data_IF_590582465928
#
_entry.id   IF_590582465928
#
_cell.length_a   1.000
_cell.length_b   1.000
_cell.length_c   1.000
_cell.angle_alpha   90.00
_cell.angle_beta   90.00
_cell.angle_gamma   90.00
#
_symmetry.space_group_name_H-M   'P 1'
#
loop_
_entity.id
_entity.type
_entity.pdbx_description
1 polymer ?
#
# COMPACT_ATOMS: atom_id res chain seq x y z
N UNK A 1 -15.23 -41.86 22.47
CA UNK A 1 -15.34 -40.60 22.60
C UNK A 1 -15.16 -40.40 21.11
N UNK A 2 -16.11 -39.15 20.51
CA UNK A 2 -16.31 -39.49 19.38
C UNK A 2 -15.77 -37.30 19.32
N UNK A 3 -15.06 -37.07 18.49
CA UNK A 3 -14.31 -35.40 17.84
C UNK A 3 -15.81 -34.18 18.11
N UNK A 4 -17.00 -35.11 17.51
CA UNK A 4 -18.09 -34.40 17.89
C UNK A 4 -18.94 -34.08 19.35
N UNK A 5 -18.44 -35.00 20.45
CA UNK A 5 -18.54 -34.83 21.96
C UNK A 5 -17.72 -33.40 22.40
N UNK A 6 -16.53 -33.81 21.80
CA UNK A 6 -15.54 -32.39 22.04
C UNK A 6 -16.57 -31.17 21.76
N UNK A 7 -16.69 -30.81 20.45
CA UNK A 7 -17.79 -29.93 20.27
C UNK A 7 -18.87 -29.10 20.88
N UNK A 8 -19.69 -30.12 21.29
CA UNK A 8 -20.51 -29.93 21.93
C UNK A 8 -20.49 -29.94 23.77
N UNK A 9 -19.51 -29.99 23.97
CA UNK A 9 -18.86 -29.62 25.41
C UNK A 9 -18.35 -28.06 25.72
N UNK A 10 -17.65 -28.11 24.95
CA UNK A 10 -16.82 -26.32 25.12
C UNK A 10 -17.47 -25.27 24.31
N UNK A 11 -18.88 -25.47 23.27
CA UNK A 11 -19.69 -24.67 22.69
C UNK A 11 -19.11 -23.83 21.51
N UNK A 12 -20.34 -24.03 20.26
CA UNK A 12 -19.71 -23.34 19.39
C UNK A 12 -19.28 -21.72 19.42
N UNK A 13 -19.65 -21.12 20.46
CA UNK A 13 -19.39 -20.32 20.46
C UNK A 13 -17.84 -19.91 20.32
N UNK A 14 -16.70 -20.25 21.05
CA UNK A 14 -15.98 -19.91 20.93
C UNK A 14 -15.12 -20.13 19.61
N UNK A 15 -15.08 -21.14 18.86
CA UNK A 15 -14.55 -21.58 17.43
C UNK A 15 -15.44 -20.64 16.48
N UNK A 16 -16.72 -20.18 16.98
CA UNK A 16 -17.51 -18.80 16.14
C UNK A 16 -16.69 -17.56 16.59
N UNK A 17 -16.10 -17.12 17.13
CA UNK A 17 -15.41 -15.86 17.69
C UNK A 17 -14.01 -16.17 16.91
N UNK A 18 -13.50 -17.25 16.99
CA UNK A 18 -12.10 -17.42 16.31
C UNK A 18 -11.88 -17.28 14.93
N UNK A 19 -13.19 -18.10 14.39
CA UNK A 19 -13.60 -17.83 12.99
C UNK A 19 -13.70 -16.39 12.51
N UNK A 20 -14.46 -15.36 13.65
CA UNK A 20 -14.66 -14.74 13.22
C UNK A 20 -13.20 -13.43 13.31
N UNK A 21 -12.65 -13.51 14.22
CA UNK A 21 -11.49 -13.08 14.36
C UNK A 21 -10.42 -12.86 12.94
N UNK A 22 -10.50 -14.69 12.96
CA UNK A 22 -9.51 -14.53 11.92
C UNK A 22 -10.53 -13.99 9.95
N UNK A 23 -11.55 -13.92 10.01
CA UNK A 23 -12.23 -13.09 8.84
C UNK A 23 -11.84 -11.73 9.38
N UNK A 24 -11.87 -11.20 10.26
CA UNK A 24 -11.32 -9.69 10.23
C UNK A 24 -9.84 -8.99 10.24
N UNK A 25 -9.36 -10.77 10.46
CA UNK A 25 -7.47 -10.23 10.02
C UNK A 25 -7.26 -9.95 8.38
N UNK A 26 -8.01 -11.34 8.23
CA UNK A 26 -8.12 -11.48 6.86
C UNK A 26 -8.39 -10.18 5.54
N UNK A 27 -9.60 -9.91 6.49
CA UNK A 27 -10.07 -8.64 5.07
C UNK A 27 -9.30 -7.51 5.85
N UNK A 28 -8.92 -7.34 6.97
CA UNK A 28 -8.05 -6.17 7.03
C UNK A 28 -6.88 -6.26 6.39
N UNK A 29 -6.13 -7.46 6.00
CA UNK A 29 -4.82 -7.49 5.60
C UNK A 29 -5.07 -7.39 3.90
N UNK A 30 -6.33 -7.81 3.99
CA UNK A 30 -6.39 -7.70 2.21
C UNK A 30 -6.84 -6.24 1.83
N UNK A 31 -7.11 -5.26 2.86
CA UNK A 31 -7.46 -4.15 2.37
C UNK A 31 -6.12 -3.47 2.54
N UNK A 32 -5.24 -3.88 3.49
CA UNK A 32 -3.70 -2.88 3.14
C UNK A 32 -3.10 -3.42 1.62
N UNK A 33 -3.10 -4.52 1.42
CA UNK A 33 -2.56 -3.93 0.06
C UNK A 33 -2.89 -2.89 -0.68
N UNK A 34 -4.18 -3.01 -1.34
CA UNK A 34 -4.21 -1.58 -2.30
C UNK A 34 -4.06 -0.65 -1.25
N UNK A 35 -4.19 -0.18 -0.45
CA UNK A 35 -3.96 0.90 0.69
C UNK A 35 -2.28 1.13 0.38
N UNK A 36 -1.38 0.18 0.09
CA UNK A 36 -0.10 0.38 0.34
C UNK A 36 -0.04 0.58 -1.49
N UNK A 37 -0.33 0.10 -2.50
CA UNK A 37 -0.46 0.24 -3.69
C UNK A 37 -0.96 1.68 -4.48
N UNK A 38 -2.12 1.73 -3.64
CA UNK A 38 -2.49 3.38 -3.75
C UNK A 38 -1.28 4.41 -3.12
N UNK A 39 -0.99 4.63 -1.86
CA UNK A 39 0.73 5.17 -1.65
C UNK A 39 1.61 5.45 -2.76
N UNK A 40 2.24 3.84 -2.81
CA UNK A 40 2.78 4.21 -4.05
C UNK A 40 2.56 4.66 -5.45
N UNK A 41 1.18 4.68 -5.93
CA UNK A 41 0.86 5.04 -7.09
C UNK A 41 0.54 6.39 -7.11
N UNK A 42 0.12 7.04 -5.90
CA UNK A 42 0.47 8.43 -6.19
C UNK A 42 1.54 9.11 -5.24
N UNK A 43 2.79 8.51 -5.16
CA UNK A 43 4.23 8.92 -5.16
C UNK A 43 4.64 8.88 -6.16
N UNK A 44 4.65 7.62 -6.98
CA UNK A 44 4.65 8.00 -8.24
C UNK A 44 4.27 8.68 -9.11
N UNK A 45 3.31 9.34 -9.11
CA UNK A 45 2.13 10.52 -9.97
C UNK A 45 2.78 11.57 -9.48
N UNK A 46 3.15 12.02 -7.80
CA UNK A 46 3.89 13.35 -7.42
C UNK A 46 5.52 12.91 -8.13
N UNK A 47 6.23 12.00 -8.01
CA UNK A 47 7.49 12.33 -8.75
C UNK A 47 7.52 12.62 -10.31
N UNK A 48 5.96 11.93 -11.19
CA UNK A 48 6.30 12.03 -12.30
C UNK A 48 5.84 13.76 -12.34
N UNK A 49 5.07 14.05 -11.93
CA UNK A 49 4.85 15.57 -11.98
C UNK A 49 5.95 16.56 -11.73
N UNK A 50 6.58 16.21 -10.58
CA UNK A 50 7.40 17.01 -10.36
C UNK A 50 8.36 17.49 -11.14
N UNK A 51 8.98 15.73 -11.82
CA UNK A 51 9.88 15.96 -12.90
C UNK A 51 9.27 16.78 -14.27
N UNK A 52 8.00 16.79 -14.35
CA UNK A 52 7.82 17.37 -15.73
C UNK A 52 7.54 18.99 -15.28
N UNK A 53 7.20 19.75 -14.25
CA UNK A 53 7.65 20.77 -13.66
C UNK A 53 8.56 21.84 -13.78
N UNK A 54 9.30 20.51 -13.40
CA UNK A 54 11.28 21.04 -13.36
C UNK A 54 11.37 21.19 -14.85
N UNK A 55 11.44 19.94 -15.38
CA UNK A 55 11.87 20.13 -16.86
C UNK A 55 10.74 21.24 -17.66
N UNK A 56 9.83 21.94 -17.15
CA UNK A 56 9.49 23.05 -17.81
C UNK A 56 9.66 24.02 -17.30
N UNK A 57 10.29 24.23 -15.77
CA UNK A 57 10.62 25.45 -15.57
C UNK A 57 11.98 25.50 -15.34
N UNK A 58 12.65 24.39 -15.90
CA UNK A 58 14.36 24.57 -15.83
C UNK A 58 14.96 24.91 -17.62
N UNK A 59 14.14 25.50 -18.28
CA UNK A 59 15.03 25.68 -19.39
C UNK A 59 16.20 26.45 -19.68
N UNK A 60 16.60 27.61 -18.85
CA UNK A 60 16.80 28.98 -18.85
C UNK A 60 18.27 28.55 -17.97
N UNK A 61 18.24 27.07 -17.36
CA UNK A 61 19.47 26.58 -16.23
C UNK A 61 20.43 25.47 -16.96
N UNK A 62 19.44 25.09 -18.02
CA UNK A 62 20.19 23.89 -19.20
C UNK A 62 21.64 24.73 -20.27
N UNK A 63 20.70 26.03 -20.55
CA UNK A 63 21.42 27.02 -21.62
C UNK A 63 22.19 27.73 -20.81
N UNK A 64 22.49 28.02 -19.30
CA UNK A 64 23.03 28.78 -18.36
C UNK A 64 24.74 27.93 -18.19
N UNK A 65 24.24 26.71 -18.02
CA UNK A 65 24.94 25.39 -17.79
C UNK A 65 26.25 25.32 -19.41
N UNK A 66 25.36 25.16 -20.59
CA UNK A 66 26.11 25.26 -21.52
C UNK A 66 27.33 26.38 -21.75
N UNK A 67 26.48 27.70 -21.41
CA UNK A 67 27.36 28.40 -21.34
C UNK A 67 28.46 28.24 -20.58
N UNK A 68 28.76 28.10 -19.23
CA UNK A 68 29.95 28.14 -18.63
C UNK A 68 30.08 27.04 -18.92
N UNK A 69 30.14 25.99 -19.35
CA UNK A 69 30.78 25.12 -19.62
C UNK A 69 32.03 25.22 -21.16
N UNK A 70 31.47 25.96 -21.78
CA UNK A 70 32.24 26.80 -22.59
C UNK A 70 33.25 27.61 -23.01
N UNK A 71 33.70 28.05 -21.11
CA UNK A 71 34.30 29.15 -20.94
C UNK A 71 35.71 28.23 -19.47
#
# INVERSE_FOLDING_TARGET
MSVFDIVQQHGPWKLAGFVAALGVFLLLHLIRWPLALAARLLHAAQAGLDARITSAMTPETAERARRSADV
#
